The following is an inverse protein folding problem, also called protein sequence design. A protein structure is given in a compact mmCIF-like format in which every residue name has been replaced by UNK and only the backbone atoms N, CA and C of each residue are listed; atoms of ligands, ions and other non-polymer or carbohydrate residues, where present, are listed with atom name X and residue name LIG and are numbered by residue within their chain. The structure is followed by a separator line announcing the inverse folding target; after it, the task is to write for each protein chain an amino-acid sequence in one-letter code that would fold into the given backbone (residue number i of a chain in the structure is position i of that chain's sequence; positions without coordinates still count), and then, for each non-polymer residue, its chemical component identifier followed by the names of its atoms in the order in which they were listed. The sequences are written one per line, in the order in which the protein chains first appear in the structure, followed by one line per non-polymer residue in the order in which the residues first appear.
data_IF_425177813202
#
_entry.id   IF_425177813202
#
_cell.length_a   1.000
_cell.length_b   1.000
_cell.length_c   1.000
_cell.angle_alpha   90.00
_cell.angle_beta   90.00
_cell.angle_gamma   90.00
#
_symmetry.space_group_name_H-M   'P 1'
#
loop_
_entity.id
_entity.type
_entity.pdbx_description
1 polymer ?
#
# COMPACT_ATOMS: atom_id res chain seq x y z
N UNK A 1 -2.57 8.36 11.94
CA UNK A 1 -2.45 7.25 10.90
C UNK A 1 -4.48 6.74 10.83
N UNK A 2 -4.44 6.34 12.35
CA UNK A 2 -5.81 5.53 12.26
C UNK A 2 -6.84 6.30 11.34
N UNK A 3 -7.15 7.84 12.04
CA UNK A 3 -7.72 8.42 11.30
C UNK A 3 -7.89 8.53 9.85
N UNK A 4 -6.46 8.91 9.59
CA UNK A 4 -6.58 9.04 8.01
C UNK A 4 -6.90 7.77 7.45
N UNK A 5 -6.78 6.40 7.86
CA UNK A 5 -7.14 5.22 7.28
C UNK A 5 -8.87 4.95 6.87
N UNK A 6 -9.37 5.57 8.50
CA UNK A 6 -10.62 5.65 8.49
C UNK A 6 -11.34 6.64 7.22
N UNK A 7 -10.61 7.79 7.26
CA UNK A 7 -11.43 8.64 6.39
C UNK A 7 -11.16 8.41 5.16
N UNK A 8 -10.25 7.52 4.46
CA UNK A 8 -10.15 7.32 2.93
C UNK A 8 -10.86 5.59 2.54
N UNK A 9 -11.60 5.50 1.19
CA UNK A 9 -12.08 4.06 1.09
C UNK A 9 -10.88 3.25 1.12
N UNK A 10 -9.65 3.46 0.47
CA UNK A 10 -8.42 2.35 -0.49
C UNK A 10 -7.06 3.88 0.45
N UNK A 11 -6.20 2.83 0.67
CA UNK A 11 -4.73 3.61 1.50
C UNK A 11 -4.03 2.60 0.94
N UNK A 12 -3.02 2.86 -0.23
CA UNK A 12 -2.02 2.25 -0.59
C UNK A 12 -0.86 2.03 -0.11
N UNK A 13 -0.21 1.35 0.77
CA UNK A 13 1.02 1.27 1.51
C UNK A 13 2.25 1.00 0.40
N UNK A 14 2.45 2.03 -0.48
CA UNK A 14 4.14 2.14 -0.94
C UNK A 14 5.50 1.49 0.20
N UNK A 15 5.99 0.20 -0.51
CA UNK A 15 7.60 0.00 0.01
C UNK A 15 8.21 -0.65 -0.86
N UNK A 16 9.44 0.22 -0.72
CA UNK A 16 10.62 -0.76 -1.93
C UNK A 16 11.08 -1.90 -1.07
N UNK A 17 10.01 -3.03 -0.86
CA UNK A 17 10.49 -4.09 -0.20
C UNK A 17 10.09 -5.19 -1.15
N UNK A 18 10.89 -6.66 -1.31
CA UNK A 18 9.80 -7.52 -1.74
C UNK A 18 8.70 -8.05 -0.48
N UNK A 19 8.87 -8.33 0.55
CA UNK A 19 8.41 -9.03 1.20
C UNK A 19 7.03 -7.90 2.01
N UNK A 20 6.90 -6.79 1.51
CA UNK A 20 6.32 -6.10 2.41
C UNK A 20 6.03 -5.56 3.66
N UNK A 21 7.55 -5.35 4.70
CA UNK A 21 7.54 -5.31 5.64
C UNK A 21 6.29 -4.56 6.53
N UNK A 22 6.48 -3.18 6.06
CA UNK A 22 5.81 -2.17 6.46
C UNK A 22 3.96 -2.47 6.74
N UNK A 23 3.23 -2.88 5.51
CA UNK A 23 1.72 -3.89 5.49
C UNK A 23 1.92 -4.86 7.10
N UNK A 24 3.06 -5.43 6.62
CA UNK A 24 3.20 -6.81 7.88
C UNK A 24 2.85 -5.87 9.27
N UNK A 25 3.65 -4.77 9.32
CA UNK A 25 3.53 -4.35 10.39
C UNK A 25 2.38 -3.51 11.06
N UNK A 26 2.11 -2.75 9.72
CA UNK A 26 0.33 -2.40 10.23
C UNK A 26 -0.61 -3.36 10.17
N UNK A 27 -0.68 -4.64 9.51
CA UNK A 27 -1.53 -5.72 10.06
C UNK A 27 -1.48 -6.14 11.63
N UNK A 28 -0.20 -5.70 12.15
CA UNK A 28 0.11 -6.49 13.29
C UNK A 28 -0.61 -4.96 14.75
N UNK A 29 -0.69 -3.93 13.68
CA UNK A 29 -1.11 -2.67 14.73
C UNK A 29 -2.54 -2.36 14.79
N UNK A 30 -3.00 -2.64 13.34
CA UNK A 30 -4.50 -1.91 13.45
C UNK A 30 -5.58 -3.20 13.45
N UNK A 31 -6.75 -2.74 13.36
CA UNK A 31 -8.02 -3.77 13.60
C UNK A 31 -8.40 -3.73 12.49
N UNK A 32 -8.93 -5.08 12.16
CA UNK A 32 -9.75 -5.54 10.52
C UNK A 32 -10.25 -4.90 9.87
N UNK A 33 -10.87 -3.80 10.22
CA UNK A 33 -11.36 -2.89 9.49
C UNK A 33 -10.91 -1.86 8.35
N UNK A 34 -9.72 -1.45 9.49
CA UNK A 34 -8.07 -0.38 8.77
C UNK A 34 -7.53 -1.29 7.93
N UNK A 35 -7.74 -3.03 8.27
CA UNK A 35 -6.70 -3.50 7.59
C UNK A 35 -6.99 -3.58 5.96
N UNK A 36 -8.09 -4.08 6.22
CA UNK A 36 -9.27 -4.48 5.01
C UNK A 36 -9.22 -3.37 3.61
N UNK A 37 -8.99 -1.81 4.32
CA UNK A 37 -8.75 -0.84 3.54
C UNK A 37 -7.17 -0.45 2.74
N UNK A 38 -6.65 -1.00 3.21
CA UNK A 38 -4.80 -1.31 3.16
C UNK A 38 -4.15 -2.19 1.89
N UNK A 39 -4.29 -1.23 0.72
CA UNK A 39 -3.68 -2.39 -0.33
C UNK A 39 -1.99 -1.98 -0.76
N UNK A 40 -1.13 -3.39 -0.99
CA UNK A 40 0.08 -3.12 -1.27
C UNK A 40 0.57 -2.64 -2.71
N UNK A 41 1.65 -1.77 -2.46
CA UNK A 41 2.23 -1.48 -3.80
C UNK A 41 3.96 -1.62 -3.29
N UNK A 42 4.29 -2.96 -4.04
CA UNK A 42 5.81 -3.62 -3.41
C UNK A 42 6.48 -3.08 -4.86
N UNK A 43 7.90 -2.83 -4.63
CA UNK A 43 8.75 -2.39 -5.74
C UNK A 43 9.88 -2.80 -5.01
N UNK A 44 10.82 -3.59 -5.91
CA UNK A 44 11.94 -4.18 -5.59
C UNK A 44 13.09 -4.68 -6.79
N UNK A 45 12.89 -3.82 -7.92
CA UNK A 45 13.43 -3.82 -8.94
C UNK A 45 14.84 -3.56 -9.39
N UNK A 46 15.88 -2.75 -7.91
CA UNK A 46 16.97 -2.39 -7.99
C UNK A 46 17.09 -0.95 -8.68
N UNK A 47 16.25 -0.44 -8.73
CA UNK A 47 16.37 1.35 -9.26
C UNK A 47 15.63 1.79 -8.60
N UNK A 48 15.85 3.49 -8.69
CA UNK A 48 15.09 4.04 -7.56
C UNK A 48 13.73 4.06 -8.14
N UNK A 49 12.44 4.33 -7.03
CA UNK A 49 11.11 4.04 -7.42
C UNK A 49 11.02 5.22 -8.34
N UNK A 50 10.25 5.22 -9.18
CA UNK A 50 9.21 6.05 -9.65
C UNK A 50 7.84 6.73 -9.84
N UNK A 51 7.48 7.63 -10.58
CA UNK A 51 5.84 8.32 -10.25
C UNK A 51 4.76 7.12 -11.37
N UNK A 52 5.29 6.94 -12.34
CA UNK A 52 4.91 6.20 -13.05
C UNK A 52 4.22 4.41 -13.11
N UNK A 53 5.91 3.98 -12.19
CA UNK A 53 5.16 2.70 -11.64
C UNK A 53 4.42 2.34 -10.62
N UNK A 54 4.18 3.61 -9.83
CA UNK A 54 3.28 3.59 -8.81
C UNK A 54 1.89 3.77 -9.29
N UNK A 55 1.60 4.96 -10.52
CA UNK A 55 0.42 4.88 -10.67
C UNK A 55 -0.07 4.38 -11.42
N UNK A 56 0.76 3.35 -12.48
CA UNK A 56 0.26 2.65 -13.14
C UNK A 56 0.03 1.24 -12.12
N UNK A 57 0.89 0.78 -11.20
CA UNK A 57 -0.33 0.08 -10.24
C UNK A 57 -1.33 0.17 -9.64
N UNK A 58 -1.23 1.21 -9.10
CA UNK A 58 -2.70 1.97 -8.87
C UNK A 58 -3.61 1.99 -9.69
N UNK A 59 -3.73 1.73 -10.82
CA UNK A 59 -4.69 1.91 -11.84
C UNK A 59 -4.91 0.46 -12.16
N UNK A 60 -4.06 -0.35 -11.77
CA UNK A 60 -4.27 -1.56 -12.51
C UNK A 60 -4.83 -2.32 -11.11
N UNK A 61 -4.78 -1.77 -9.95
CA UNK A 61 -6.10 -2.39 -8.36
C UNK A 61 -6.90 -1.89 -8.58
N UNK A 62 -7.41 -0.78 -9.55
CA UNK A 62 -8.50 -0.23 -9.52
C UNK A 62 -9.26 -0.92 -10.81
N UNK A 63 -8.57 -1.84 -11.64
CA UNK A 63 -9.25 -2.38 -12.70
C UNK A 63 -9.92 -1.36 -13.75
N UNK A 64 -8.81 -0.40 -13.63
CA UNK A 64 -8.95 0.58 -15.65
C UNK A 64 -7.94 0.38 -16.13
#
# INVERSE_FOLDING_TARGET
LVDFIKGHDRVYVVDQNRDAQLLALMRLEFDPREIAKLHSIRYFGGLPLDARTISDEIVRQEGL
#
